data_IF_513232448017
#
_entry.id   IF_513232448017
#
_cell.length_a   1.000
_cell.length_b   1.000
_cell.length_c   1.000
_cell.angle_alpha   90.00
_cell.angle_beta   90.00
_cell.angle_gamma   90.00
#
_symmetry.space_group_name_H-M   'P 1'
#
loop_
_entity.id
_entity.type
_entity.pdbx_description
1 polymer ?
#
# COMPACT_ATOMS: atom_id res chain seq x y z
N UNK A 1 -7.58 -27.18 15.07
CA UNK A 1 -6.63 -25.92 15.84
C UNK A 1 -5.30 -26.69 15.02
N UNK A 2 -4.88 -25.86 13.99
CA UNK A 2 -3.82 -25.58 13.59
C UNK A 2 -2.12 -24.88 14.31
N UNK A 3 -1.66 -25.90 14.70
CA UNK A 3 -0.65 -25.08 15.65
C UNK A 3 0.10 -24.22 14.52
N UNK A 4 0.15 -22.94 14.80
CA UNK A 4 0.89 -21.91 14.23
C UNK A 4 2.40 -21.69 14.79
N UNK A 5 3.36 -22.37 14.12
CA UNK A 5 4.40 -21.89 14.64
C UNK A 5 4.68 -20.22 14.18
N UNK A 6 4.13 -19.31 14.69
CA UNK A 6 4.73 -18.00 14.56
C UNK A 6 6.22 -18.00 14.63
N UNK A 7 6.84 -17.18 13.64
CA UNK A 7 8.12 -16.81 13.57
C UNK A 7 8.31 -15.69 14.09
N UNK A 8 8.99 -15.43 15.10
CA UNK A 8 9.21 -13.99 15.65
C UNK A 8 10.05 -13.70 14.97
N UNK A 9 10.15 -12.26 14.07
CA UNK A 9 10.77 -11.43 13.17
C UNK A 9 12.09 -10.83 13.77
N UNK A 10 13.34 -10.84 13.75
CA UNK A 10 14.47 -10.31 14.29
C UNK A 10 14.01 -8.71 13.76
N UNK A 11 14.01 -8.02 14.97
CA UNK A 11 13.86 -6.78 14.60
C UNK A 11 15.14 -5.49 14.52
N UNK A 12 16.17 -6.11 14.34
CA UNK A 12 17.79 -5.61 14.69
C UNK A 12 17.27 -3.97 13.18
N UNK A 13 16.68 -4.67 12.08
CA UNK A 13 16.92 -3.49 10.76
C UNK A 13 15.38 -3.76 10.76
N UNK A 14 14.76 -3.43 11.49
CA UNK A 14 13.01 -2.63 11.86
C UNK A 14 13.19 -1.36 12.32
N UNK A 15 12.53 -0.31 11.79
CA UNK A 15 12.49 1.37 12.10
C UNK A 15 11.09 1.67 11.86
N UNK A 16 10.32 2.56 12.79
CA UNK A 16 9.20 2.67 12.92
C UNK A 16 9.52 4.80 13.13
N UNK A 17 9.54 5.41 12.17
CA UNK A 17 9.86 6.78 12.92
C UNK A 17 10.75 7.07 13.73
N UNK A 18 11.94 5.93 12.65
CA UNK A 18 13.25 6.20 13.57
C UNK A 18 13.57 5.24 14.94
N UNK A 19 12.57 4.65 15.71
CA UNK A 19 12.38 3.96 16.66
C UNK A 19 12.57 2.69 16.28
N UNK A 20 12.93 1.47 16.69
CA UNK A 20 13.25 0.22 17.03
C UNK A 20 12.15 -0.39 17.86
N UNK A 21 11.49 -1.30 17.41
CA UNK A 21 10.06 -1.76 18.17
C UNK A 21 10.77 -3.19 18.90
N UNK A 22 10.06 -3.40 19.60
CA UNK A 22 10.58 -4.80 20.73
C UNK A 22 10.00 -5.76 19.99
N UNK A 23 11.31 -6.73 20.23
CA UNK A 23 10.80 -7.84 19.28
C UNK A 23 9.34 -8.67 19.77
N UNK A 24 9.07 -8.70 20.84
CA UNK A 24 7.60 -8.98 21.48
C UNK A 24 6.47 -8.36 20.87
N UNK A 25 6.65 -7.29 20.23
CA UNK A 25 5.62 -6.07 19.43
C UNK A 25 5.34 -6.82 18.22
N UNK A 26 6.56 -7.39 17.54
CA UNK A 26 6.72 -7.81 15.98
C UNK A 26 5.84 -8.90 15.81
N UNK A 27 4.78 -9.61 15.25
CA UNK A 27 4.46 -10.50 14.40
C UNK A 27 4.47 -10.88 13.60
N UNK A 28 4.69 -12.14 12.41
CA UNK A 28 4.57 -12.49 11.45
C UNK A 28 2.93 -12.09 10.80
N UNK A 29 2.93 -11.75 9.67
CA UNK A 29 1.64 -12.39 8.69
C UNK A 29 1.46 -13.50 8.77
N UNK A 30 -0.36 -13.74 8.53
CA UNK A 30 -0.86 -15.18 8.97
C UNK A 30 -0.88 -15.68 7.17
N UNK A 31 0.21 -16.56 6.70
CA UNK A 31 -0.61 -17.00 5.07
C UNK A 31 -1.87 -17.35 5.25
N UNK A 32 -2.28 -17.13 3.61
CA UNK A 32 -3.46 -17.90 3.34
C UNK A 32 -3.05 -18.17 2.22
N UNK A 33 -4.30 -19.19 1.55
CA UNK A 33 -3.43 -20.32 1.03
C UNK A 33 -5.31 -19.64 0.15
N UNK A 34 -4.48 -20.20 -1.48
CA UNK A 34 -5.68 -19.74 -2.47
C UNK A 34 -6.56 -21.00 -3.00
N UNK A 35 -5.89 -21.79 -2.44
CA UNK A 35 -7.24 -23.28 -2.29
C UNK A 35 -8.13 -23.14 -1.06
N UNK A 36 -7.74 -22.66 -0.34
CA UNK A 36 -9.02 -22.27 0.55
C UNK A 36 -9.94 -22.02 0.37
N UNK A 37 -11.51 -22.85 0.64
CA UNK A 37 -13.06 -22.32 0.60
C UNK A 37 -12.82 -20.95 1.08
N UNK A 38 -14.43 -20.77 -0.03
CA UNK A 38 -14.54 -19.30 0.07
C UNK A 38 -14.98 -18.65 0.92
N UNK A 39 -15.85 -19.61 1.84
CA UNK A 39 -16.34 -18.83 3.20
C UNK A 39 -15.55 -18.94 4.37
N UNK A 40 -13.93 -19.79 4.31
CA UNK A 40 -12.80 -19.90 5.16
C UNK A 40 -11.99 -18.49 5.47
N UNK A 41 -12.13 -18.53 4.08
CA UNK A 41 -11.16 -17.24 3.05
C UNK A 41 -11.93 -15.74 4.00
N UNK A 42 -13.55 -15.63 3.74
CA UNK A 42 -14.14 -14.66 4.20
C UNK A 42 -14.19 -14.74 5.71
N UNK A 43 -13.83 -15.68 6.38
CA UNK A 43 -14.06 -15.73 7.84
C UNK A 43 -12.40 -15.11 8.40
N UNK A 44 -11.67 -15.52 7.82
CA UNK A 44 -9.90 -15.33 7.99
C UNK A 44 -10.17 -13.68 7.50
N UNK A 45 -10.37 -13.21 6.69
CA UNK A 45 -10.55 -11.65 6.62
C UNK A 45 -11.58 -10.96 7.57
N UNK A 46 -12.45 -11.29 7.78
CA UNK A 46 -13.51 -10.96 8.83
C UNK A 46 -12.77 -10.66 10.56
N UNK A 47 -12.28 -12.16 10.65
CA UNK A 47 -11.60 -12.00 11.73
C UNK A 47 -10.15 -11.25 11.88
N UNK A 48 -9.01 -11.74 10.78
CA UNK A 48 -8.02 -10.92 11.08
C UNK A 48 -8.06 -9.36 10.10
N UNK A 49 -9.04 -8.86 9.93
CA UNK A 49 -8.66 -7.66 8.87
C UNK A 49 -7.85 -7.68 7.59
N UNK A 50 -7.45 -9.19 7.05
CA UNK A 50 -6.77 -8.92 6.37
C UNK A 50 -6.37 -10.53 5.71
N UNK A 51 -5.68 -10.67 4.40
CA UNK A 51 -5.15 -11.66 3.88
C UNK A 51 -3.90 -11.56 3.46
N UNK A 52 -2.80 -12.41 3.71
CA UNK A 52 -1.34 -12.41 3.16
C UNK A 52 -1.49 -13.26 2.12
N UNK A 53 -0.87 -13.36 1.15
CA UNK A 53 -0.47 -14.39 0.03
C UNK A 53 0.60 -13.86 -0.39
N UNK A 54 1.44 -15.06 -0.12
CA UNK A 54 2.92 -15.52 -0.73
C UNK A 54 3.13 -15.38 -2.12
N UNK A 55 4.02 -15.13 -2.92
CA UNK A 55 4.30 -15.22 -4.23
C UNK A 55 2.79 -15.38 -4.85
N UNK A 56 1.87 -14.73 -4.92
CA UNK A 56 0.51 -14.47 -5.49
C UNK A 56 1.16 -14.34 -7.28
N UNK A 57 1.44 -13.31 -7.28
CA UNK A 57 1.96 -13.29 -8.85
C UNK A 57 3.21 -13.88 -9.17
N UNK A 58 3.56 -13.84 -10.77
CA UNK A 58 5.40 -14.34 -10.78
C UNK A 58 6.08 -13.42 -10.63
N UNK A 59 7.32 -13.89 -10.41
CA UNK A 59 8.43 -12.88 -10.33
C UNK A 59 9.04 -12.14 -12.06
N UNK A 60 8.23 -12.94 -12.94
CA UNK A 60 9.01 -12.28 -14.44
C UNK A 60 7.52 -11.22 -15.22
N UNK A 61 6.81 -11.55 -14.81
CA UNK A 61 5.13 -10.51 -14.86
C UNK A 61 5.80 -9.04 -13.74
N UNK A 62 6.26 -9.19 -13.01
CA UNK A 62 6.89 -7.86 -12.27
C UNK A 62 8.11 -7.44 -11.90
N UNK A 63 8.84 -8.19 -12.57
CA UNK A 63 10.07 -7.76 -13.08
C UNK A 63 10.65 -6.95 -13.90
N UNK A 64 9.37 -6.90 -15.24
CA UNK A 64 9.35 -6.50 -16.47
C UNK A 64 8.33 -4.99 -15.87
N UNK A 65 7.71 -5.12 -15.13
CA UNK A 65 6.97 -3.76 -15.09
C UNK A 65 8.11 -2.89 -14.11
N UNK A 66 8.45 -3.65 -13.31
CA UNK A 66 9.77 -2.54 -12.20
C UNK A 66 10.36 -2.05 -13.23
N UNK A 67 11.63 -2.69 -14.09
CA UNK A 67 12.18 -2.11 -14.69
C UNK A 67 11.87 -1.15 -15.63
N UNK A 68 10.32 -1.13 -16.28
CA UNK A 68 9.80 -0.01 -16.50
C UNK A 68 9.34 1.19 -15.89
N UNK A 69 8.67 1.02 -15.06
CA UNK A 69 8.58 1.74 -13.54
C UNK A 69 9.88 2.86 -13.60
N UNK A 70 10.73 1.77 -13.49
CA UNK A 70 12.07 2.40 -12.77
C UNK A 70 13.06 2.90 -13.79
N UNK A 71 12.79 2.79 -15.41
CA UNK A 71 13.45 3.53 -16.57
C UNK A 71 12.70 5.06 -16.57
N UNK A 72 11.64 5.23 -16.08
CA UNK A 72 10.65 7.04 -15.99
C UNK A 72 12.05 7.42 -14.90
N UNK A 73 12.05 7.16 -13.67
CA UNK A 73 13.18 7.76 -12.79
C UNK A 73 14.77 7.64 -13.11
N UNK A 74 14.73 6.91 -14.00
CA UNK A 74 16.35 7.28 -14.42
C UNK A 74 16.31 8.35 -15.27
N UNK A 75 15.62 8.58 -15.80
CA UNK A 75 15.69 9.33 -17.23
C UNK A 75 15.66 10.76 -16.57
N UNK A 76 15.20 10.86 -15.20
CA UNK A 76 14.95 12.04 -14.17
C UNK A 76 16.04 12.06 -13.35
N UNK A 77 17.22 11.37 -13.00
CA UNK A 77 18.11 11.16 -12.16
C UNK A 77 17.99 10.74 -11.23
N UNK A 78 16.92 10.10 -10.62
CA UNK A 78 16.11 10.00 -9.03
C UNK A 78 16.71 8.46 -8.76
N UNK A 79 17.07 7.65 -9.67
CA UNK A 79 17.38 6.26 -9.54
C UNK A 79 18.44 5.94 -10.66
N UNK A 80 19.77 5.42 -9.78
CA UNK A 80 20.49 4.26 -11.19
C UNK A 80 20.05 2.87 -10.71
N UNK A 81 20.69 2.10 -11.90
CA UNK A 81 20.51 0.64 -11.90
C UNK A 81 21.95 0.22 -11.32
N UNK A 82 22.16 -0.21 -10.29
CA UNK A 82 23.85 -1.04 -10.41
C UNK A 82 23.21 -2.24 -10.27
N UNK A 83 23.99 -3.74 -10.51
CA UNK A 83 23.67 -4.91 -10.17
C UNK A 83 22.21 -5.49 -10.27
N UNK A 84 21.39 -5.22 -10.99
CA UNK A 84 20.02 -5.50 -10.90
C UNK A 84 18.80 -4.74 -9.65
N UNK A 85 20.13 -3.48 -8.86
CA UNK A 85 19.64 -2.82 -7.56
C UNK A 85 18.92 -1.66 -8.24
N UNK A 86 17.74 -0.76 -7.57
CA UNK A 86 17.63 0.54 -8.07
C UNK A 86 17.68 1.35 -7.03
N UNK A 87 18.97 2.75 -6.88
CA UNK A 87 19.80 2.96 -6.19
C UNK A 87 19.43 4.72 -6.01
N UNK A 88 18.84 4.96 -5.03
CA UNK A 88 18.45 6.31 -5.14
C UNK A 88 19.71 7.29 -5.24
N UNK A 89 19.20 8.27 -6.26
CA UNK A 89 20.76 8.99 -6.31
C UNK A 89 20.85 10.60 -5.61
N UNK A 90 19.63 10.77 -4.53
CA UNK A 90 19.93 11.91 -3.35
C UNK A 90 19.21 13.38 -4.64
N UNK A 91 19.15 12.59 -6.09
CA UNK A 91 18.95 13.94 -6.89
C UNK A 91 17.42 13.93 -7.45
N UNK A 92 17.08 14.78 -8.27
CA UNK A 92 15.80 14.98 -8.96
C UNK A 92 15.64 16.08 -9.85
N UNK A 93 16.03 15.58 -11.19
CA UNK A 93 15.95 16.60 -12.00
C UNK A 93 14.53 16.48 -12.60
N UNK A 94 13.30 16.64 -12.26
CA UNK A 94 12.30 16.29 -12.99
C UNK A 94 11.31 17.59 -13.34
N UNK A 95 11.58 18.63 -12.59
CA UNK A 95 11.59 20.23 -13.11
C UNK A 95 12.31 20.69 -14.63
N UNK A 96 13.66 19.68 -14.77
CA UNK A 96 14.22 20.53 -15.47
C UNK A 96 14.06 19.73 -17.03
N UNK A 97 13.91 18.77 -17.08
CA UNK A 97 14.23 17.57 -17.68
C UNK A 97 12.34 17.22 -18.25
N UNK A 98 11.21 17.56 -17.35
CA UNK A 98 9.98 17.30 -17.40
C UNK A 98 8.95 18.29 -18.05
N UNK A 99 8.50 18.62 -19.03
CA UNK A 99 7.72 19.95 -18.87
C UNK A 99 6.32 19.70 -18.52
N UNK A 100 5.73 19.01 -18.30
CA UNK A 100 4.60 18.21 -17.93
C UNK A 100 4.61 17.12 -16.83
N UNK A 101 4.69 17.52 -16.06
CA UNK A 101 4.62 16.53 -14.95
C UNK A 101 3.21 15.85 -14.57
N UNK A 102 2.60 16.28 -14.76
CA UNK A 102 0.91 15.35 -15.02
C UNK A 102 0.95 14.35 -15.64
N UNK A 103 1.35 14.38 -16.77
CA UNK A 103 1.53 13.60 -17.86
C UNK A 103 2.46 12.68 -17.55
N UNK A 104 3.82 12.95 -17.36
CA UNK A 104 5.07 12.57 -16.40
C UNK A 104 4.23 11.16 -16.00
N UNK A 105 3.52 11.71 -14.28
CA UNK A 105 3.41 10.49 -13.86
C UNK A 105 1.91 10.34 -14.71
N UNK A 106 0.49 10.15 -14.88
CA UNK A 106 -0.24 9.50 -16.09
C UNK A 106 0.60 8.57 -16.75
N UNK A 107 1.59 8.67 -17.40
CA UNK A 107 2.43 7.46 -18.07
C UNK A 107 3.05 6.51 -17.14
N UNK A 108 3.29 6.82 -15.66
CA UNK A 108 3.93 5.71 -15.02
C UNK A 108 2.59 4.99 -14.51
N UNK A 109 1.60 5.91 -14.10
CA UNK A 109 0.36 5.31 -13.21
C UNK A 109 -0.27 4.55 -14.21
N UNK A 110 -0.81 4.90 -15.77
CA UNK A 110 -1.25 4.00 -16.71
C UNK A 110 -0.52 3.17 -17.61
N UNK A 111 0.16 3.18 -17.02
CA UNK A 111 1.44 2.16 -17.69
C UNK A 111 0.96 0.72 -17.89
N UNK A 112 0.61 0.23 -19.15
CA UNK A 112 0.01 -1.20 -19.47
C UNK A 112 -0.02 -2.56 -19.11
N UNK A 113 1.46 -2.56 -18.41
CA UNK A 113 1.74 -3.70 -17.68
C UNK A 113 1.32 -3.09 -15.98
N UNK A 114 1.56 -2.07 -15.26
CA UNK A 114 1.17 -1.52 -14.51
C UNK A 114 -0.63 -2.11 -14.36
N UNK A 115 -1.75 -1.77 -15.25
CA UNK A 115 -2.94 -2.14 -15.18
C UNK A 115 -2.79 -3.68 -15.76
N UNK A 116 -2.27 -4.60 -16.43
CA UNK A 116 -2.62 -5.86 -16.47
C UNK A 116 -2.04 -6.50 -15.40
N UNK A 117 -1.34 -5.93 -14.52
CA UNK A 117 -1.27 -6.09 -12.84
C UNK A 117 -2.48 -6.37 -11.67
N UNK A 118 -2.68 -5.08 -11.99
CA UNK A 118 -3.57 -4.24 -11.04
C UNK A 118 -4.86 -4.51 -11.02
N UNK A 119 -5.26 -5.20 -12.37
CA UNK A 119 -6.80 -5.49 -12.49
C UNK A 119 -6.36 -6.74 -14.06
N UNK A 120 -5.76 -7.75 -13.14
CA UNK A 120 -5.74 -9.38 -13.85
C UNK A 120 -6.41 -10.10 -13.05
N UNK A 121 -6.77 -10.98 -13.89
CA UNK A 121 -8.38 -11.65 -13.55
C UNK A 121 -8.07 -12.41 -12.78
N UNK A 122 -6.61 -12.97 -11.87
CA UNK A 122 -6.05 -13.69 -10.97
C UNK A 122 -7.30 -12.92 -9.62
N UNK A 123 -6.49 -11.10 -9.37
CA UNK A 123 -7.11 -10.20 -8.42
C UNK A 123 -8.77 -10.10 -8.86
N UNK A 124 -9.27 -10.21 -9.73
CA UNK A 124 -10.91 -10.12 -9.94
C UNK A 124 -11.35 -11.45 -9.47
N UNK A 125 -10.84 -12.59 -9.40
CA UNK A 125 -11.51 -14.35 -9.34
C UNK A 125 -10.96 -13.79 -7.47
N UNK A 126 -9.98 -13.94 -7.00
CA UNK A 126 -9.64 -13.73 -5.30
C UNK A 126 -10.87 -13.03 -4.63
N UNK A 127 -10.68 -11.19 -5.28
CA UNK A 127 -11.52 -10.26 -4.43
C UNK A 127 -12.72 -10.67 -4.91
N UNK A 128 -13.23 -11.49 -5.66
CA UNK A 128 -14.51 -11.67 -5.88
C UNK A 128 -15.25 -13.24 -4.85
N UNK A 129 -14.04 -13.65 -4.50
CA UNK A 129 -14.72 -14.87 -3.36
C UNK A 129 -13.91 -14.02 -1.63
N UNK A 130 -13.92 -13.24 -1.63
CA UNK A 130 -13.71 -12.33 -0.78
C UNK A 130 -14.71 -11.23 -0.25
N UNK A 131 -15.74 -10.66 -1.54
CA UNK A 131 -16.03 -9.99 -1.18
C UNK A 131 -17.96 -10.71 -1.27
N UNK A 132 -17.44 -11.67 -1.56
CA UNK A 132 -18.65 -12.95 -2.48
C UNK A 132 -19.93 -12.32 -3.31
N UNK A 133 -19.26 -11.59 -4.40
CA UNK A 133 -19.81 -10.75 -5.52
C UNK A 133 -18.84 -10.71 -6.53
N UNK A 134 -19.36 -10.47 -7.53
CA UNK A 134 -18.57 -9.64 -8.66
C UNK A 134 -17.94 -8.35 -8.34
N UNK A 135 -16.70 -8.26 -8.17
CA UNK A 135 -15.84 -7.10 -7.58
C UNK A 135 -15.64 -5.69 -9.10
N UNK A 136 -15.10 -5.25 -8.78
CA UNK A 136 -14.46 -4.12 -10.10
C UNK A 136 -13.40 -3.60 -8.84
N UNK A 137 -12.05 -3.71 -9.79
CA UNK A 137 -10.72 -2.69 -9.55
C UNK A 137 -11.48 -1.04 -9.72
N UNK A 138 -11.20 -0.39 -8.74
CA UNK A 138 -10.81 1.19 -9.33
C UNK A 138 -9.89 1.67 -10.31
N UNK A 139 -9.54 2.55 -11.27
CA UNK A 139 -8.92 2.99 -11.92
C UNK A 139 -7.78 3.76 -11.17
N UNK A 140 -8.02 4.38 -9.90
CA UNK A 140 -6.78 4.85 -9.33
C UNK A 140 -6.02 4.09 -8.88
N UNK A 141 -4.69 4.16 -8.93
CA UNK A 141 -3.59 3.20 -8.10
C UNK A 141 -2.73 4.61 -7.70
N UNK A 142 -2.22 3.49 -6.47
CA UNK A 142 -1.36 4.19 -5.42
C UNK A 142 0.28 3.41 -5.82
N UNK A 143 0.62 4.09 -6.50
CA UNK A 143 1.83 3.45 -6.83
C UNK A 143 3.10 4.58 -5.64
N UNK A 144 3.83 3.73 -5.02
CA UNK A 144 4.59 3.85 -3.86
C UNK A 144 5.88 3.53 -4.18
N UNK A 145 6.75 4.82 -4.29
CA UNK A 145 7.78 5.39 -4.65
C UNK A 145 9.22 5.28 -3.34
N UNK A 146 9.10 4.70 -2.58
CA UNK A 146 9.87 5.00 -1.38
C UNK A 146 11.73 5.09 -1.17
N UNK A 147 12.18 5.99 -1.22
CA UNK A 147 13.56 6.19 -1.05
C UNK A 147 14.25 5.64 0.41
N UNK A 148 15.39 5.72 0.42
CA UNK A 148 15.97 6.09 2.08
C UNK A 148 15.74 7.11 2.50
N UNK A 149 14.93 7.05 3.97
CA UNK A 149 14.36 7.60 5.09
C UNK A 149 12.85 8.31 5.10
N UNK A 150 11.72 7.06 3.75
CA UNK A 150 10.57 7.41 3.47
C UNK A 150 9.86 6.21 4.61
N UNK A 151 8.67 6.50 5.00
CA UNK A 151 7.60 5.66 4.83
C UNK A 151 6.29 6.29 5.25
N UNK A 152 4.97 5.30 5.10
CA UNK A 152 3.72 5.67 5.39
C UNK A 152 3.45 5.83 6.76
N UNK A 153 3.07 6.63 6.86
CA UNK A 153 2.52 7.12 8.37
C UNK A 153 1.00 6.49 8.76
N UNK A 154 0.98 5.95 10.02
CA UNK A 154 -0.15 5.19 10.38
C UNK A 154 -1.67 5.83 9.93
N UNK A 155 -2.67 4.87 9.30
CA UNK A 155 -3.74 5.05 8.49
C UNK A 155 -4.35 4.59 8.78
N UNK A 156 -5.85 4.62 8.41
CA UNK A 156 -7.14 4.11 8.06
C UNK A 156 -7.60 4.21 6.55
N UNK A 157 -7.39 3.39 5.58
CA UNK A 157 -7.89 3.29 3.92
C UNK A 157 -9.75 4.46 4.15
N UNK A 158 -10.66 3.76 5.47
CA UNK A 158 -11.71 4.50 5.43
C UNK A 158 -12.30 5.85 4.87
N UNK A 159 -11.51 6.82 5.62
CA UNK A 159 -12.28 8.14 5.13
C UNK A 159 -11.42 8.75 3.63
N UNK A 160 -11.19 7.90 3.39
CA UNK A 160 -10.66 8.19 1.63
C UNK A 160 -11.28 7.71 0.39
N UNK A 161 -11.98 6.19 1.23
CA UNK A 161 -12.58 5.31 0.09
C UNK A 161 -13.76 4.79 -0.24
N UNK A 162 -14.77 5.19 1.21
CA UNK A 162 -15.64 4.32 1.87
C UNK A 162 -17.02 5.71 1.43
N UNK A 163 -16.95 7.06 1.18
CA UNK A 163 -18.01 8.12 0.48
C UNK A 163 -19.45 7.06 -0.42
N UNK A 164 -18.75 6.52 -1.09
CA UNK A 164 -20.09 5.82 -1.50
C UNK A 164 -20.65 4.67 -1.42
N UNK A 165 -19.46 3.51 -0.86
CA UNK A 165 -20.36 2.42 -0.27
C UNK A 165 -18.35 1.88 0.80
N UNK A 166 -19.01 1.26 1.81
CA UNK A 166 -18.25 0.85 3.03
C UNK A 166 -17.27 -0.22 2.48
N UNK A 167 -17.92 -1.16 1.09
CA UNK A 167 -17.30 -2.32 0.94
C UNK A 167 -16.15 -1.83 0.45
N UNK A 168 -15.36 -1.76 0.52
CA UNK A 168 -13.99 -1.25 -0.09
C UNK A 168 -13.08 -2.31 0.12
N UNK A 169 -12.24 -3.13 -0.46
CA UNK A 169 -10.94 -3.53 -0.05
C UNK A 169 -9.85 -3.08 -0.61
N UNK A 170 -8.37 -3.23 0.22
CA UNK A 170 -7.35 -2.24 -0.29
C UNK A 170 -6.42 -3.71 -0.93
N UNK A 171 -5.86 -4.11 -1.47
CA UNK A 171 -4.80 -5.20 -2.50
C UNK A 171 -3.42 -4.51 -2.54
N UNK A 172 -2.58 -4.28 -1.25
CA UNK A 172 -1.41 -4.03 -1.77
C UNK A 172 -0.05 -5.11 -2.30
N UNK A 173 0.52 -4.52 -3.18
CA UNK A 173 1.05 -5.41 -3.92
C UNK A 173 2.60 -5.35 -3.84
N UNK A 174 3.58 -6.00 -3.70
CA UNK A 174 4.98 -5.94 -3.14
C UNK A 174 5.54 -6.09 -4.85
N UNK A 175 6.21 -4.99 -5.68
CA UNK A 175 6.85 -5.08 -6.85
C UNK A 175 8.24 -4.91 -6.56
N UNK A 176 8.85 -5.67 -5.53
CA UNK A 176 10.15 -6.14 -5.55
C UNK A 176 10.31 -6.61 -4.11
N UNK A 177 11.70 -7.02 -3.95
CA UNK A 177 12.15 -7.92 -2.66
C UNK A 177 11.88 -6.48 -1.53
N UNK A 178 11.07 -6.15 -0.38
CA UNK A 178 10.73 -5.74 0.52
C UNK A 178 10.88 -6.20 1.46
N UNK A 179 12.53 -6.39 2.26
CA UNK A 179 12.85 -6.65 3.68
C UNK A 179 12.56 -5.91 4.01
N UNK A 180 12.52 -5.91 6.00
CA UNK A 180 12.25 -5.27 6.80
C UNK A 180 13.23 -3.72 6.89
N UNK A 181 14.05 -3.81 7.09
CA UNK A 181 15.41 -2.69 6.24
C UNK A 181 14.98 -1.75 4.98
N UNK A 182 13.70 -1.96 4.33
CA UNK A 182 13.48 -1.21 2.74
C UNK A 182 11.81 -1.23 3.28
N UNK A 183 11.07 -1.06 4.40
CA UNK A 183 9.96 -0.07 4.96
C UNK A 183 8.75 -1.05 4.54
N UNK A 184 8.27 -2.54 4.62
CA UNK A 184 7.16 -3.29 4.57
C UNK A 184 6.02 -2.18 5.47
N UNK A 185 5.04 -2.76 4.29
CA UNK A 185 3.72 -2.80 5.13
C UNK A 185 3.54 -3.16 6.58
N UNK A 186 3.19 -2.65 7.56
CA UNK A 186 2.60 -3.22 8.69
C UNK A 186 1.09 -3.02 8.84
N UNK A 187 0.66 -4.03 9.52
CA UNK A 187 -1.05 -4.18 10.12
C UNK A 187 -1.00 -3.67 11.79
N UNK A 188 -1.48 -2.85 12.38
CA UNK A 188 -1.76 -3.16 13.93
C UNK A 188 -2.84 -3.95 14.05
N UNK A 189 -2.56 -5.09 14.95
CA UNK A 189 -3.28 -6.11 15.24
C UNK A 189 -4.86 -6.09 15.51
N UNK A 190 -5.57 -6.33 15.28
CA UNK A 190 -7.23 -6.15 15.13
C UNK A 190 -7.49 -4.97 15.29
N UNK A 191 -7.03 -3.81 15.31
CA UNK A 191 -7.41 -2.24 14.97
C UNK A 191 -8.64 -2.15 14.21
N UNK A 192 -9.15 -2.95 13.46
CA UNK A 192 -10.63 -3.24 12.51
C UNK A 192 -11.86 -3.04 13.46
N UNK A 193 -11.39 -4.17 14.77
CA UNK A 193 -12.13 -4.24 15.12
C UNK A 193 -12.71 -3.13 16.66
N UNK A 194 -11.52 -2.15 16.86
CA UNK A 194 -11.44 -1.29 18.06
C UNK A 194 -12.74 -0.52 18.16
N UNK A 195 -13.85 -0.43 18.52
CA UNK A 195 -15.15 0.64 19.07
C UNK A 195 -14.61 1.77 18.45
N UNK A 196 -13.77 2.26 19.40
CA UNK A 196 -12.93 3.70 19.51
C UNK A 196 -12.61 4.21 18.18
N UNK A 197 -11.93 3.06 17.27
CA UNK A 197 -10.91 3.93 16.13
C UNK A 197 -12.26 3.77 14.71
N UNK A 198 -13.12 3.40 14.91
CA UNK A 198 -14.14 2.67 14.20
C UNK A 198 -15.76 3.85 14.01
N UNK A 199 -15.88 4.40 15.43
CA UNK A 199 -16.62 5.51 15.82
C UNK A 199 -15.90 6.81 15.59
N UNK A 200 -14.65 7.17 15.65
CA UNK A 200 -13.63 7.85 15.05
C UNK A 200 -13.95 8.30 13.65
N UNK A 201 -13.49 7.19 12.85
CA UNK A 201 -13.49 6.94 11.46
C UNK A 201 -14.70 6.93 10.71
N UNK A 202 -16.49 6.94 11.46
CA UNK A 202 -17.72 6.73 11.37
C UNK A 202 -17.70 8.17 10.58
N UNK A 203 -18.40 8.33 9.55
CA UNK A 203 -18.82 9.54 8.58
C UNK A 203 -17.57 10.42 8.03
N UNK A 204 -16.10 10.15 8.78
CA UNK A 204 -15.13 10.62 8.13
C UNK A 204 -14.75 11.05 6.61
N UNK A 205 -14.39 11.96 5.80
CA UNK A 205 -14.27 12.08 4.93
C UNK A 205 -13.34 13.36 4.13
N UNK A 206 -11.77 12.90 4.57
CA UNK A 206 -11.00 13.64 4.14
C UNK A 206 -10.81 14.76 3.27
N UNK A 207 -11.74 14.76 1.78
CA UNK A 207 -12.25 15.76 1.26
C UNK A 207 -12.74 16.94 1.44
N UNK A 208 -13.78 16.33 2.58
CA UNK A 208 -14.77 17.23 3.29
C UNK A 208 -14.55 17.91 4.39
N UNK A 209 -13.76 16.75 5.27
CA UNK A 209 -13.61 17.36 6.59
C UNK A 209 -11.75 17.51 6.25
N UNK A 210 -11.57 18.98 6.50
CA UNK A 210 -10.51 19.54 6.42
C UNK A 210 -10.02 19.84 7.69
N UNK A 211 -10.41 19.95 8.70
CA UNK A 211 -10.19 19.56 10.27
C UNK A 211 -9.57 18.41 10.90
N UNK A 212 -10.04 17.57 10.33
CA UNK A 212 -8.81 16.19 10.90
C UNK A 212 -8.35 15.95 9.79
N UNK A 213 -7.38 14.89 10.73
CA UNK A 213 -6.14 14.38 9.63
C UNK A 213 -7.12 12.54 9.49
N UNK A 214 -6.11 12.36 8.14
CA UNK A 214 -6.68 10.50 8.03
C UNK A 214 -5.46 10.09 8.18
N UNK A 215 -4.58 10.64 9.10
CA UNK A 215 -2.96 10.40 9.40
C UNK A 215 -3.20 10.01 11.26
N UNK A 216 -2.29 9.05 11.62
CA UNK A 216 -1.86 9.40 12.93
C UNK A 216 -0.38 10.17 13.15
N UNK A 217 -0.18 11.23 13.48
CA UNK A 217 1.31 11.40 14.07
C UNK A 217 2.05 10.90 14.72
N UNK A 218 1.45 9.89 15.59
CA UNK A 218 2.21 9.56 16.49
C UNK A 218 2.82 8.06 15.86
N UNK A 219 3.76 8.02 16.61
CA UNK A 219 4.87 6.85 16.49
C UNK A 219 4.16 5.49 16.57
N UNK A 220 3.98 4.64 15.68
CA UNK A 220 3.28 3.68 15.57
C UNK A 220 3.38 2.51 16.71
N UNK A 221 4.58 2.52 17.27
CA UNK A 221 4.41 1.99 18.50
C UNK A 221 4.12 2.08 19.48
N UNK A 222 3.86 3.76 19.61
CA UNK A 222 3.15 4.22 20.63
C UNK A 222 1.52 3.54 20.68
N UNK A 223 0.88 3.65 19.35
CA UNK A 223 -0.45 3.57 18.65
C UNK A 223 -0.70 2.15 19.40
N UNK A 224 0.55 1.40 18.73
CA UNK A 224 -0.05 0.20 19.11
C UNK A 224 0.16 -0.82 20.37
N UNK A 225 1.00 0.27 21.67
CA UNK A 225 0.75 0.19 23.28
C UNK A 225 -0.20 0.44 23.31
N UNK A 226 -1.02 1.72 22.82
CA UNK A 226 -2.20 2.19 23.66
C UNK A 226 -3.32 1.33 23.21
N UNK A 227 -2.83 0.50 22.15
CA UNK A 227 -4.03 -0.02 21.64
C UNK A 227 -3.95 -1.95 21.95
N UNK A 228 -2.91 -2.09 22.75
CA UNK A 228 -2.20 -2.98 23.37
C UNK A 228 -2.07 -4.37 22.49
N UNK A 229 -1.80 -3.99 21.21
CA UNK A 229 -2.03 -5.21 20.18
C UNK A 229 -0.50 -4.90 19.01
N UNK A 230 -0.42 -6.03 19.00
CA UNK A 230 0.88 -6.27 17.97
C UNK A 230 1.02 -5.39 16.60
N UNK A 231 2.51 -5.36 15.99
CA UNK A 231 2.39 -4.72 14.39
C UNK A 231 3.03 -5.84 13.90
N UNK A 232 1.93 -6.08 12.38
CA UNK A 232 1.86 -7.28 11.96
C UNK A 232 2.51 -7.16 10.70
N UNK A 233 3.68 -7.66 10.48
CA UNK A 233 4.66 -7.55 9.35
C UNK A 233 5.46 -8.64 8.82
N UNK A 234 6.22 -8.73 7.58
CA UNK A 234 7.51 -9.70 7.57
C UNK A 234 8.73 -8.79 6.43
N UNK A 235 9.38 -9.73 6.00
CA UNK A 235 10.16 -9.34 5.00
C UNK A 235 9.22 -9.55 3.47
N UNK A 236 8.65 -8.70 3.02
CA UNK A 236 7.88 -8.85 1.52
C UNK A 236 8.79 -9.59 0.32
N UNK A 237 8.34 -10.67 -0.51
CA UNK A 237 8.99 -11.21 -1.68
C UNK A 237 8.06 -10.62 -2.80
N UNK A 238 9.12 -10.23 -3.81
CA UNK A 238 8.24 -9.95 -5.09
C UNK A 238 7.01 -10.83 -5.34
N UNK A 239 5.88 -9.87 -5.80
CA UNK A 239 4.73 -10.83 -5.82
C UNK A 239 3.46 -10.91 -4.91
N UNK A 240 4.39 -10.82 -3.42
CA UNK A 240 3.45 -10.94 -2.59
C UNK A 240 2.47 -9.98 -2.43
N UNK A 241 1.34 -10.14 -2.05
CA UNK A 241 -0.19 -9.61 -1.43
C UNK A 241 -0.60 -9.73 -0.16
N UNK A 242 -1.02 -7.96 -0.04
CA UNK A 242 -1.94 -8.91 1.31
C UNK A 242 -3.35 -7.93 0.83
N UNK A 243 -4.03 -8.31 1.22
CA UNK A 243 -5.84 -7.70 0.75
C UNK A 243 -6.37 -7.27 2.02
N UNK A 244 -6.41 -6.06 2.59
CA UNK A 244 -7.31 -5.74 3.90
C UNK A 244 -8.06 -4.77 3.58
N UNK A 245 -8.92 -4.65 5.05
CA UNK A 245 -10.33 -3.66 5.30
C UNK A 245 -10.09 -2.65 5.30
N UNK A 246 -10.72 -1.49 4.66
CA UNK A 246 -10.39 -0.50 4.84
C UNK A 246 -11.18 0.33 6.14
N UNK A 247 -10.79 -0.75 7.48
CA UNK A 247 -10.96 -0.35 9.03
C UNK A 247 -9.55 -0.61 9.56
N UNK A 248 -9.01 -1.03 9.08
CA UNK A 248 -7.62 -1.61 9.41
C UNK A 248 -6.25 -0.57 9.77
N UNK A 249 -6.00 -0.27 10.43
CA UNK A 249 -4.29 0.58 10.96
C UNK A 249 -3.79 0.33 10.37
N UNK A 250 -2.81 0.66 9.11
CA UNK A 250 -1.56 0.22 8.86
C UNK A 250 -0.66 1.67 8.20
N UNK A 251 0.20 1.07 7.67
CA UNK A 251 1.98 2.23 7.41
C UNK A 251 2.48 1.40 6.69
N UNK A 252 4.01 1.71 7.04
CA UNK A 252 5.13 0.97 6.80
C UNK A 252 6.25 1.53 7.27
N UNK A 253 7.24 0.29 7.76
CA UNK A 253 8.38 0.70 8.63
C UNK A 253 9.43 1.44 7.40
N UNK A 254 10.20 2.24 7.90
CA UNK A 254 11.34 2.95 7.42
C UNK A 254 11.55 2.76 6.81
N UNK A 255 12.22 2.70 5.17
CA UNK A 255 13.06 2.98 4.49
C UNK A 255 14.76 2.97 4.61
N UNK A 256 15.63 2.33 5.27
CA UNK A 256 16.87 2.52 6.09
C UNK A 256 17.65 1.41 5.72
N UNK A 257 17.34 1.28 4.35
CA UNK A 257 18.09 0.12 2.87
C UNK A 257 19.45 0.93 3.36
N UNK A 258 20.88 0.76 3.78
CA UNK A 258 22.22 0.84 3.49
C UNK A 258 23.07 1.25 2.02
N UNK A 259 22.40 0.43 1.36
CA UNK A 259 22.75 0.65 -0.27
C UNK A 259 21.94 1.62 -0.81
N UNK A 260 21.03 2.67 0.00
CA UNK A 260 19.89 3.00 -0.93
C UNK A 260 19.18 2.60 -1.53
N UNK A 261 18.54 1.36 -1.69
CA UNK A 261 17.84 1.03 -2.89
C UNK A 261 16.30 1.57 -2.33
N UNK A 262 15.13 2.03 -3.23
CA UNK A 262 14.18 2.38 -3.67
C UNK A 262 13.38 1.21 -3.57
N UNK A 263 12.36 1.06 -2.32
CA UNK A 263 11.20 0.54 -2.58
C UNK A 263 10.19 0.99 -3.60
N UNK A 264 9.98 -0.30 -4.00
CA UNK A 264 8.13 -0.28 -5.17
C UNK A 264 7.33 -0.96 -4.63
N UNK A 265 6.00 -0.08 -4.14
CA UNK A 265 4.57 -1.12 -4.25
C UNK A 265 3.89 -0.50 -5.03
N UNK A 266 2.65 -0.95 -4.94
CA UNK A 266 1.41 -0.41 -5.54
C UNK A 266 0.61 -1.14 -4.92
N UNK A 267 -1.02 0.13 -4.39
CA UNK A 267 -1.99 -0.36 -4.21
C UNK A 267 -3.56 -0.51 -5.02
N UNK A 268 -3.73 -0.90 -4.80
CA UNK A 268 -5.16 -1.14 -5.54
C UNK A 268 -6.79 -1.41 -5.22
N UNK A 269 -7.48 -1.07 -5.16
CA UNK A 269 -8.83 -0.94 -4.34
C UNK A 269 -9.79 -1.67 -4.91
N UNK A 270 -10.53 -2.58 -4.71
CA UNK A 270 -11.81 -3.62 -5.08
C UNK A 270 -13.20 -3.13 -4.55
N UNK A 271 -14.09 -3.22 -5.08
CA UNK A 271 -15.38 -2.65 -4.70
C UNK A 271 -16.42 -3.76 -5.33
N UNK A 272 -17.59 -3.89 -4.35
CA UNK A 272 -18.75 -4.81 -5.40
C UNK A 272 -19.28 -3.98 -6.53
N UNK A 273 -19.02 -5.11 -7.56
CA UNK A 273 -19.49 -4.35 -9.19
C UNK A 273 -20.95 -3.55 -9.22
N UNK A 274 -21.73 -3.91 -8.28
CA UNK A 274 -23.12 -3.32 -8.31
C UNK A 274 -23.14 -2.09 -7.34
N UNK A 275 -22.59 -1.72 -6.31
CA UNK A 275 -22.04 -0.91 -5.36
C UNK A 275 -21.55 0.70 -6.45
N UNK A 276 -22.66 1.49 -5.80
CA UNK A 276 -22.31 2.88 -6.40
C UNK A 276 -20.82 3.47 -6.22
N UNK A 277 -19.95 3.61 -7.51
CA UNK A 277 -18.74 4.21 -8.34
C UNK A 277 -18.50 5.72 -7.18
N UNK A 278 -17.02 6.08 -6.66
CA UNK A 278 -16.69 6.93 -6.33
C UNK A 278 -15.72 7.68 -7.59
N UNK A 279 -16.60 8.66 -8.27
CA UNK A 279 -15.90 9.13 -9.61
C UNK A 279 -14.58 10.29 -9.46
N UNK A 280 -13.99 10.25 -8.14
CA UNK A 280 -12.59 10.50 -7.92
C UNK A 280 -11.65 8.69 -7.88
N UNK A 281 -12.23 7.78 -7.91
CA UNK A 281 -11.44 6.76 -8.31
C UNK A 281 -11.82 6.19 -9.80
N UNK A 282 -12.67 6.25 -10.15
CA UNK A 282 -13.48 5.55 -11.66
C UNK A 282 -12.58 6.52 -12.85
N UNK A 283 -12.96 5.96 -13.84
CA UNK A 283 -12.83 6.65 -15.29
C UNK A 283 -11.57 7.14 -16.14
N UNK A 284 -10.89 7.11 -17.08
CA UNK A 284 -9.75 7.22 -17.49
C UNK A 284 -9.06 7.76 -17.28
N UNK A 285 -9.04 9.30 -16.53
CA UNK A 285 -8.29 9.97 -15.83
C UNK A 285 -8.93 10.77 -14.46
N UNK A 286 -9.04 9.67 -13.40
CA UNK A 286 -9.54 9.40 -11.64
C UNK A 286 -9.00 10.97 -11.17
N UNK A 287 -9.09 11.66 -10.65
CA UNK A 287 -8.90 13.13 -10.20
C UNK A 287 -7.69 12.39 -8.45
N UNK A 288 -8.53 11.20 -7.94
CA UNK A 288 -8.10 11.05 -6.74
C UNK A 288 -8.31 11.88 -5.68
N UNK A 289 -8.44 11.92 -4.34
CA UNK A 289 -8.73 12.75 -3.38
C UNK A 289 -8.22 14.25 -3.45
N UNK A 290 -7.11 14.40 -3.45
CA UNK A 290 -6.77 15.71 -3.88
C UNK A 290 -7.37 16.33 -4.87
N UNK A 291 -7.62 15.71 -6.19
CA UNK A 291 -8.25 16.08 -7.28
C UNK A 291 -6.87 16.57 -8.11
N UNK A 292 -5.57 16.44 -8.11
CA UNK A 292 -4.41 16.21 -8.46
C UNK A 292 -3.79 15.10 -9.46
N UNK A 293 -5.35 14.10 -9.69
CA UNK A 293 -4.69 12.87 -10.16
C UNK A 293 -3.60 12.03 -9.84
N UNK A 294 -2.86 11.61 -10.45
CA UNK A 294 -1.64 10.54 -10.30
C UNK A 294 -0.68 11.25 -9.62
N UNK A 295 -0.81 12.55 -9.82
CA UNK A 295 0.10 13.61 -9.17
C UNK A 295 0.49 13.20 -7.47
N UNK A 296 0.02 12.39 -6.85
CA UNK A 296 -0.22 11.84 -5.61
C UNK A 296 1.23 10.57 -5.19
N UNK A 297 1.75 10.58 -6.29
CA UNK A 297 2.58 9.45 -6.39
C UNK A 297 4.11 10.62 -5.06
N UNK A 298 4.27 9.66 -4.09
CA UNK A 298 5.50 9.86 -3.07
C UNK A 298 6.56 10.30 -4.13
N UNK A 299 7.05 11.41 -3.58
CA UNK A 299 8.21 12.41 -4.19
C UNK A 299 8.07 12.77 -5.30
N UNK A 300 6.51 12.87 -5.85
CA UNK A 300 6.22 13.59 -7.38
C UNK A 300 5.90 15.28 -7.00
N UNK A 301 6.12 16.15 -7.04
CA UNK A 301 6.23 16.92 -6.96
C UNK A 301 5.36 17.93 -8.16
N UNK A 302 4.21 18.08 -8.43
CA UNK A 302 3.59 19.07 -9.47
C UNK A 302 3.87 20.34 -9.82
N UNK A 303 3.93 21.08 -10.97
CA UNK A 303 4.33 22.00 -11.31
C UNK A 303 3.63 23.43 -9.87
N UNK A 304 2.56 22.83 -9.78
CA UNK A 304 2.12 23.66 -8.41
C UNK A 304 2.53 23.99 -7.19
N UNK A 305 3.01 23.11 -6.90
CA UNK A 305 4.13 22.34 -5.81
C UNK A 305 2.52 22.46 -4.77
N UNK A 306 1.32 22.22 -4.87
CA UNK A 306 0.38 22.39 -3.58
C UNK A 306 -0.28 21.24 -3.56
N UNK A 307 0.36 20.04 -4.29
CA UNK A 307 -0.41 18.43 -3.44
C UNK A 307 0.66 18.12 -2.49
N UNK A 308 -0.31 17.00 -1.64
CA UNK A 308 0.42 16.84 -0.40
C UNK A 308 1.49 15.61 -0.59
N UNK A 309 2.67 16.48 -0.37
CA UNK A 309 3.61 15.25 0.63
C UNK A 309 2.30 14.29 1.68
N UNK A 310 2.29 13.05 1.35
CA UNK A 310 1.75 12.32 2.36
C UNK A 310 3.40 11.87 2.80
#
# INVERSE_FOLDING_TARGET
>A
MMNKKMKTLSNENARLFGRQPKPEMLESLVESQLDFEDHSLREMFSENGYLYFNKFFDNESIKALRSRIFSYLIEVDEVREVADKFIYTGLSNRREKIKDLGKFWRNISEDWLLRRLTHSRSLHELCDRILNCRSIAQDYLFLRIYNVGRQTLTHSDSGFFTRKTPNVITVWISLGETPLEMGPIFLLENSHKNEKIIEDLKNFDVAKDKKRKASWDQNPIDIAEMLSCRILTQNMSVGDIVVFNMNILHGSFDNINHEGQTRLTCDVRYQPFSDPRDPRYFGPFPSGTTGNGYGELVGAIPLDEKWHIR
#
